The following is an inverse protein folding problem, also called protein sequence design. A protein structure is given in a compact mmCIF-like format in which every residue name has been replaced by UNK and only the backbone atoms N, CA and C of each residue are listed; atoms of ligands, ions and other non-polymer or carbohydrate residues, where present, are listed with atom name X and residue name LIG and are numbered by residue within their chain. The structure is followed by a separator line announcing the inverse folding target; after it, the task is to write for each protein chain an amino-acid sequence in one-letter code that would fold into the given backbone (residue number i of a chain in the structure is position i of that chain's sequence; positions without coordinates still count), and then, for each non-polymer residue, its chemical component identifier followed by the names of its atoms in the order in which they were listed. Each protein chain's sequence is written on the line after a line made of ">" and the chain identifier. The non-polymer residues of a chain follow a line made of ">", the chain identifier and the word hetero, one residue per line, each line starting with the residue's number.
data_IF_158343667401
#
_entry.id   IF_158343667401
#
_cell.length_a   1.000
_cell.length_b   1.000
_cell.length_c   1.000
_cell.angle_alpha   90.00
_cell.angle_beta   90.00
_cell.angle_gamma   90.00
#
_symmetry.space_group_name_H-M   'P 1'
#
loop_
_entity.id
_entity.type
_entity.pdbx_description
1 polymer ?
#
# COMPACT_ATOMS: atom_id res chain seq x y z
N UNK A 1 -3.38 10.86 -18.02
CA UNK A 1 -3.58 9.59 -17.30
C UNK A 1 -4.91 9.47 -16.34
N UNK A 2 -5.87 8.49 -16.23
CA UNK A 2 -6.76 8.54 -15.42
C UNK A 2 -6.29 7.42 -14.52
N UNK A 3 -5.79 7.44 -13.41
CA UNK A 3 -6.07 6.51 -12.07
C UNK A 3 -6.79 6.00 -11.15
N UNK A 4 -6.70 5.07 -11.18
CA UNK A 4 -7.48 3.96 -9.95
C UNK A 4 -6.72 3.58 -9.11
N UNK A 5 -6.95 3.28 -7.42
CA UNK A 5 -6.52 2.32 -6.60
C UNK A 5 -7.29 1.99 -6.31
N UNK A 6 -6.95 -0.05 -5.67
CA UNK A 6 -7.67 -0.47 -5.05
C UNK A 6 -6.70 -0.49 -3.56
N UNK A 7 -7.06 -0.53 -2.53
CA UNK A 7 -6.39 -0.21 -0.88
C UNK A 7 -6.95 -1.10 0.18
N UNK A 8 -6.18 -2.40 0.42
CA UNK A 8 -6.31 -3.28 1.68
C UNK A 8 -5.48 -3.97 2.23
N UNK A 9 -5.74 -3.44 3.93
CA UNK A 9 -4.81 -4.20 4.59
C UNK A 9 -5.45 -4.32 5.92
N UNK A 10 -5.30 -5.50 6.22
CA UNK A 10 -6.34 -6.88 7.10
C UNK A 10 -5.15 -6.91 8.15
N UNK A 11 -5.17 -6.72 9.05
CA UNK A 11 -4.55 -6.77 11.03
C UNK A 11 -5.61 -8.38 10.92
N UNK A 12 -6.46 -8.19 11.50
CA UNK A 12 -7.60 -8.94 12.02
C UNK A 12 -8.09 -10.20 11.19
N UNK A 13 -8.02 -11.22 11.24
CA UNK A 13 -9.02 -12.27 10.42
C UNK A 13 -10.04 -12.97 11.71
N UNK A 14 -11.27 -13.19 11.29
CA UNK A 14 -11.73 -14.46 11.79
C UNK A 14 -11.60 -15.10 12.65
N UNK A 15 -11.19 -15.71 13.82
CA UNK A 15 -10.98 -17.48 14.45
C UNK A 15 -11.16 -17.94 13.30
N UNK A 16 -11.98 -18.06 12.81
CA UNK A 16 -12.37 -19.60 11.72
C UNK A 16 -10.85 -19.48 10.63
N UNK A 17 -10.61 -18.07 10.22
CA UNK A 17 -9.34 -18.26 9.09
C UNK A 17 -7.75 -18.92 9.86
N UNK A 18 -8.06 -18.95 10.85
CA UNK A 18 -6.47 -19.74 11.66
C UNK A 18 -5.42 -18.65 11.55
N UNK A 19 -5.67 -17.37 11.34
CA UNK A 19 -4.55 -16.71 11.25
C UNK A 19 -4.20 -16.43 12.57
N UNK A 20 -3.27 -15.60 12.79
CA UNK A 20 -2.71 -14.61 14.13
C UNK A 20 -2.94 -13.26 13.26
N UNK A 21 -3.53 -12.63 14.14
CA UNK A 21 -3.23 -11.19 14.08
C UNK A 21 -2.04 -10.62 13.77
N UNK A 22 -1.90 -9.86 12.42
CA UNK A 22 -1.17 -8.52 12.16
C UNK A 22 -0.79 -7.45 13.02
N UNK A 23 -0.03 -6.67 12.92
CA UNK A 23 -0.09 -4.97 13.62
C UNK A 23 0.04 -4.14 12.36
N UNK A 24 0.68 -4.48 11.59
CA UNK A 24 1.56 -3.64 10.09
C UNK A 24 0.66 -3.37 8.77
N UNK A 25 -0.25 -4.26 8.90
CA UNK A 25 -0.88 -4.18 7.14
C UNK A 25 -1.84 -2.84 7.14
N UNK A 26 -2.74 -2.34 8.28
CA UNK A 26 -3.58 -1.43 8.53
C UNK A 26 -2.37 -0.40 8.16
N UNK A 27 -1.75 -0.08 8.67
CA UNK A 27 -1.01 1.10 9.08
C UNK A 27 0.03 1.58 7.15
N UNK A 28 0.45 0.13 6.57
CA UNK A 28 1.05 -0.13 5.66
C UNK A 28 -0.22 0.56 4.22
N UNK A 29 -1.53 0.07 4.31
CA UNK A 29 -2.76 0.27 3.45
C UNK A 29 -2.87 1.74 3.61
N UNK A 30 -2.73 2.53 4.87
CA UNK A 30 -3.04 3.60 4.98
C UNK A 30 -1.54 4.47 4.41
N UNK A 31 -0.88 4.54 4.87
CA UNK A 31 0.46 5.33 4.00
C UNK A 31 0.67 4.83 2.64
N UNK A 32 -0.03 3.85 2.19
CA UNK A 32 0.11 3.90 0.51
C UNK A 32 -1.00 4.78 0.20
N UNK A 33 -2.11 4.30 1.06
CA UNK A 33 -2.94 4.97 0.00
C UNK A 33 -3.39 6.91 0.38
N UNK A 34 -2.33 7.50 1.58
CA UNK A 34 -1.79 8.39 1.74
C UNK A 34 -1.11 9.42 0.61
N UNK A 35 -0.12 8.48 -0.24
CA UNK A 35 0.63 8.87 -1.27
C UNK A 35 -0.13 8.43 -2.56
N UNK A 36 -1.28 7.34 -2.57
CA UNK A 36 -1.87 7.57 -4.18
C UNK A 36 -2.72 8.95 -3.75
N UNK A 37 -3.25 9.49 -2.96
CA UNK A 37 -3.90 11.10 -2.70
C UNK A 37 -3.16 12.04 -3.79
N UNK A 38 -1.48 11.57 -3.52
CA UNK A 38 -0.90 12.81 -3.41
C UNK A 38 -0.17 12.98 -4.59
N UNK A 39 -0.31 14.48 -5.42
CA UNK A 39 -0.49 14.82 -6.45
C UNK A 39 1.13 14.66 -7.34
N UNK A 40 2.09 14.30 -6.07
CA UNK A 40 3.31 14.23 -6.30
C UNK A 40 3.73 12.60 -6.16
N UNK A 41 2.25 11.40 -6.05
CA UNK A 41 2.76 10.30 -5.53
C UNK A 41 1.87 9.54 -7.15
N UNK A 42 0.84 8.59 -6.35
CA UNK A 42 -0.01 8.19 -7.24
C UNK A 42 -0.91 9.12 -7.99
N UNK A 43 -1.47 10.13 -7.77
CA UNK A 43 -2.60 11.35 -8.18
C UNK A 43 -3.50 10.82 -8.79
N UNK A 44 -3.90 9.54 -7.78
CA UNK A 44 -5.70 9.15 -7.62
C UNK A 44 -6.45 9.82 -7.71
N UNK A 45 -7.86 10.88 -8.07
CA UNK A 45 -8.60 11.16 -7.48
C UNK A 45 -9.41 10.29 -6.38
N UNK A 46 -9.65 11.31 -5.20
CA UNK A 46 -10.64 10.72 -4.19
C UNK A 46 -12.07 9.51 -4.47
N UNK A 47 -12.58 10.20 -5.48
CA UNK A 47 -13.56 9.11 -5.95
C UNK A 47 -13.44 7.91 -6.49
N UNK A 48 -11.72 7.49 -7.18
CA UNK A 48 -11.25 6.87 -7.75
C UNK A 48 -10.67 5.57 -6.88
N UNK A 49 -10.31 6.26 -5.54
CA UNK A 49 -9.67 4.87 -4.37
C UNK A 49 -10.84 4.58 -3.70
N UNK A 50 -10.48 3.45 -3.72
CA UNK A 50 -11.41 2.06 -3.21
C UNK A 50 -10.49 1.56 -1.86
N UNK A 51 -10.72 2.31 -0.84
CA UNK A 51 -9.89 1.95 0.46
C UNK A 51 -10.67 1.12 1.36
N UNK A 52 -10.24 -0.26 2.44
CA UNK A 52 -11.11 -0.83 3.13
C UNK A 52 -9.65 -1.72 4.07
N UNK A 53 -9.86 -1.18 5.24
CA UNK A 53 -9.20 -1.85 6.08
C UNK A 53 -9.62 -3.07 7.20
N UNK A 54 -9.17 -3.58 8.17
CA UNK A 54 -9.72 -4.06 8.95
C UNK A 54 -8.18 -4.27 10.01
N UNK A 55 -8.68 -3.62 11.50
CA UNK A 55 -9.64 -2.93 12.07
C UNK A 55 -9.85 -1.45 10.92
N UNK A 56 -10.62 -0.97 11.14
CA UNK A 56 -10.86 -0.01 10.41
C UNK A 56 -9.78 1.43 11.21
N UNK A 57 -9.03 2.62 10.25
CA UNK A 57 -8.29 3.27 11.19
C UNK A 57 -8.74 4.37 12.30
N UNK A 58 -8.94 4.69 13.00
CA UNK A 58 -9.11 5.17 14.26
C UNK A 58 -8.47 7.06 13.80
N UNK A 59 -9.54 7.46 14.19
CA UNK A 59 -9.41 9.28 13.49
C UNK A 59 -8.91 9.94 14.96
N UNK A 60 -8.08 11.08 15.22
CA UNK A 60 -7.68 11.75 13.66
C UNK A 60 -6.59 11.42 12.79
N UNK A 61 -6.84 10.70 11.50
CA UNK A 61 -5.19 10.63 10.54
C UNK A 61 -5.24 11.85 9.81
N UNK A 62 -3.60 11.88 10.24
CA UNK A 62 -2.65 13.30 9.47
C UNK A 62 -2.92 12.88 7.61
N UNK A 63 -2.85 13.44 7.02
CA UNK A 63 -2.35 13.88 5.53
C UNK A 63 -3.55 13.99 4.94
N UNK A 64 -3.69 13.04 4.01
CA UNK A 64 -4.73 12.81 2.98
C UNK A 64 -5.62 12.25 2.52
N UNK A 65 -5.61 11.10 3.53
CA UNK A 65 -6.30 9.96 3.74
C UNK A 65 -6.74 10.43 4.80
N UNK A 66 -6.82 11.10 6.05
CA UNK A 66 -7.80 11.82 6.65
C UNK A 66 -8.87 12.81 6.39
N UNK A 67 -8.28 13.37 5.43
CA UNK A 67 -9.24 14.01 4.42
C UNK A 67 -10.63 13.29 3.85
N UNK A 68 -10.00 12.42 3.42
CA UNK A 68 -10.91 11.42 2.29
C UNK A 68 -11.44 10.58 3.20
N UNK A 69 -11.46 9.85 4.32
CA UNK A 69 -12.23 9.48 5.29
C UNK A 69 -13.17 10.28 6.24
N UNK A 70 -12.65 11.46 5.75
CA UNK A 70 -14.07 12.40 6.63
C UNK A 70 -14.92 12.68 5.25
N UNK A 71 -14.35 12.13 4.25
CA UNK A 71 -15.63 12.57 2.93
C UNK A 71 -16.69 11.44 2.89
N UNK A 72 -16.98 11.41 1.36
CA UNK A 72 -17.89 10.49 1.04
C UNK A 72 -16.95 9.42 0.05
N UNK A 73 -17.01 8.18 1.05
CA UNK A 73 -16.23 7.34 0.25
C UNK A 73 -17.13 6.48 -0.83
N UNK A 74 -16.32 6.23 -1.69
CA UNK A 74 -16.71 5.36 -3.03
C UNK A 74 -17.31 3.90 -2.73
N UNK A 75 -18.42 3.70 -3.21
CA UNK A 75 -18.94 2.47 -3.04
C UNK A 75 -18.41 1.22 -3.55
N UNK A 76 -18.23 0.03 -2.94
CA UNK A 76 -17.96 -1.68 -2.83
C UNK A 76 -19.13 -1.90 -3.44
N UNK A 77 -19.09 -3.31 -4.39
CA UNK A 77 -19.35 -3.73 -5.24
C UNK A 77 -19.79 -5.18 -4.57
N UNK A 78 -20.92 -5.48 -3.15
CA UNK A 78 -21.02 -6.58 -2.91
C UNK A 78 -21.76 -7.40 -3.46
N UNK A 79 -21.54 -8.93 -3.92
CA UNK A 79 -22.75 -9.82 -4.82
C UNK A 79 -23.85 -10.38 -4.05
N UNK A 80 -23.82 -10.03 -2.74
CA UNK A 80 -24.90 -10.37 -2.23
C UNK A 80 -26.01 -9.03 -2.31
N UNK A 81 -25.06 -7.47 -2.11
CA UNK A 81 -26.08 -6.46 -1.37
C UNK A 81 -25.68 -5.35 -2.15
N UNK A 82 -25.09 -5.54 -3.54
CA UNK A 82 -24.83 -4.42 -4.42
C UNK A 82 -23.22 -3.57 -3.84
N UNK A 83 -24.08 -1.83 -4.49
CA UNK A 83 -22.87 -0.72 -4.24
C UNK A 83 -23.39 -0.92 -2.67
N UNK A 84 -22.37 -0.76 -1.94
CA UNK A 84 -22.51 -0.48 -0.55
C UNK A 84 -21.44 0.27 0.03
N UNK A 85 -21.35 1.18 0.74
CA UNK A 85 -19.94 1.96 1.51
C UNK A 85 -19.38 0.92 2.47
N UNK A 86 -17.86 0.50 2.42
CA UNK A 86 -16.83 -0.10 2.67
C UNK A 86 -17.55 -0.18 4.51
N UNK A 87 -17.39 -1.59 4.97
CA UNK A 87 -18.28 -2.16 6.52
C UNK A 87 -16.93 -1.88 7.60
N UNK A 88 -16.37 -0.63 7.96
CA UNK A 88 -15.72 -0.54 8.86
C UNK A 88 -15.76 -1.44 10.12
N UNK A 89 -16.59 -2.51 10.38
CA UNK A 89 -16.52 -3.50 11.44
C UNK A 89 -16.23 -5.31 10.88
N UNK A 90 -15.87 -4.86 10.02
CA UNK A 90 -15.24 -6.44 8.99
C UNK A 90 -14.04 -6.06 8.10
N UNK A 91 -13.50 -7.19 7.65
CA UNK A 91 -12.31 -7.23 6.48
C UNK A 91 -13.37 -7.42 5.64
N UNK A 92 -12.70 -6.91 4.41
CA UNK A 92 -13.75 -7.14 2.90
C UNK A 92 -13.72 -8.77 2.34
N UNK A 93 -14.57 -8.91 1.78
CA UNK A 93 -14.37 -10.73 1.62
C UNK A 93 -13.56 -10.51 -0.07
N UNK A 94 -13.02 -11.74 -0.55
CA UNK A 94 -12.27 -11.90 -1.86
C UNK A 94 -12.96 -11.31 -2.81
N UNK A 95 -14.38 -11.85 -3.07
CA UNK A 95 -15.17 -11.06 -3.93
C UNK A 95 -15.65 -9.64 -4.50
N UNK A 96 -15.52 -9.00 -2.54
CA UNK A 96 -15.48 -7.45 -3.11
C UNK A 96 -14.30 -7.08 -3.21
N UNK A 97 -13.60 -7.30 -3.57
CA UNK A 97 -12.29 -7.19 -3.50
C UNK A 97 -11.93 -7.21 -4.95
N UNK A 98 -12.21 -8.27 -5.76
CA UNK A 98 -12.11 -8.69 -6.96
C UNK A 98 -13.24 -7.70 -7.72
N UNK A 99 -14.59 -8.15 -7.90
CA UNK A 99 -15.57 -7.51 -7.95
C UNK A 99 -16.08 -6.07 -8.29
N UNK A 100 -15.20 -5.31 -7.30
CA UNK A 100 -15.48 -3.82 -7.21
C UNK A 100 -14.71 -3.47 -8.56
N UNK A 101 -13.16 -3.64 -8.39
CA UNK A 101 -12.25 -2.99 -9.75
C UNK A 101 -12.75 -3.58 -10.79
N UNK A 102 -13.30 -4.95 -10.76
CA UNK A 102 -13.40 -5.28 -12.13
C UNK A 102 -14.74 -4.76 -13.04
N UNK A 103 -16.09 -4.31 -11.92
CA UNK A 103 -16.73 -3.10 -12.62
C UNK A 103 -16.52 -1.92 -12.56
N UNK A 104 -15.58 -1.30 -11.66
CA UNK A 104 -15.10 0.16 -12.39
C UNK A 104 -14.39 0.00 -13.38
N UNK A 105 -13.77 -1.06 -13.69
CA UNK A 105 -12.58 -0.87 -15.25
C UNK A 105 -13.64 -1.19 -16.18
N UNK A 106 -14.48 -2.54 -16.03
CA UNK A 106 -15.92 -2.30 -17.25
C UNK A 106 -16.18 -1.31 -17.64
N UNK A 107 -16.71 -0.29 -16.63
CA UNK A 107 -17.73 0.89 -16.29
C UNK A 107 -16.74 1.90 -17.58
N UNK A 108 -15.31 2.03 -16.56
CA UNK A 108 -14.71 3.14 -16.99
C UNK A 108 -13.89 2.87 -18.79
N UNK A 109 -14.07 1.52 -19.02
CA UNK A 109 -13.62 1.09 -20.63
C UNK A 109 -15.08 1.22 -21.37
N UNK A 110 -16.15 1.36 -20.90
CA UNK A 110 -16.76 1.41 -21.58
C UNK A 110 -17.24 2.61 -22.05
N UNK A 111 -17.37 3.60 -20.90
CA UNK A 111 -17.38 4.90 -21.13
C UNK A 111 -16.45 5.65 -22.06
N UNK A 112 -15.42 5.06 -21.94
CA UNK A 112 -14.15 5.38 -22.67
C UNK A 112 -14.32 5.16 -24.36
N UNK A 113 -15.09 4.01 -24.62
CA UNK A 113 -15.19 3.82 -25.88
C UNK A 113 -16.65 4.53 -26.41
N UNK A 114 -17.62 4.79 -25.66
CA UNK A 114 -18.53 5.89 -26.27
C UNK A 114 -18.41 7.42 -26.32
N UNK A 115 -17.43 7.30 -25.18
CA UNK A 115 -16.63 9.22 -25.30
C UNK A 115 -15.57 9.09 -26.39
N UNK A 116 -15.24 7.76 -26.59
CA UNK A 116 -13.75 8.13 -28.00
C UNK A 116 -12.81 8.99 -27.20
N UNK A 117 -12.46 8.38 -25.86
CA UNK A 117 -11.78 8.83 -25.18
C UNK A 117 -10.65 7.83 -25.32
N UNK A 118 -9.24 8.51 -25.11
CA UNK A 118 -7.95 7.78 -25.77
C UNK A 118 -6.95 7.77 -24.43
N UNK A 119 -7.36 8.15 -23.66
CA UNK A 119 -6.83 8.56 -22.27
C UNK A 119 -6.29 7.14 -21.88
N UNK A 120 -5.04 7.13 -21.38
CA UNK A 120 -4.27 5.74 -20.52
C UNK A 120 -5.32 5.97 -19.15
N UNK A 121 -5.79 4.37 -18.82
CA UNK A 121 -6.07 4.30 -17.57
C UNK A 121 -5.63 3.32 -17.15
N UNK A 122 -4.86 3.42 -15.56
CA UNK A 122 -4.25 2.77 -14.83
C UNK A 122 -5.09 2.42 -13.63
N UNK A 123 -4.64 1.49 -12.78
CA UNK A 123 -5.15 0.85 -11.69
C UNK A 123 -3.71 0.80 -10.61
N UNK A 124 -3.57 1.16 -9.54
CA UNK A 124 -2.64 0.47 -8.51
C UNK A 124 -3.87 -0.49 -7.63
N UNK A 125 -3.25 -1.26 -7.33
CA UNK A 125 -3.44 -2.35 -5.85
C UNK A 125 -2.59 -2.52 -5.21
N UNK A 126 -2.75 -2.05 -3.70
CA UNK A 126 -1.95 -2.41 -2.40
C UNK A 126 -3.11 -3.51 -1.95
N UNK A 127 -2.17 -4.52 -1.35
CA UNK A 127 -3.03 -5.49 -0.21
C UNK A 127 -1.89 -6.09 0.84
N UNK A 128 -1.94 -5.77 1.78
CA UNK A 128 -1.04 -6.13 2.75
C UNK A 128 -1.93 -7.00 3.72
N UNK A 129 -1.49 -7.60 4.29
CA UNK A 129 -2.00 -8.99 5.54
C UNK A 129 -1.71 -10.50 5.32
N UNK A 130 -2.35 -10.98 5.33
CA UNK A 130 -1.86 -12.30 5.50
C UNK A 130 -1.40 -13.13 3.57
N UNK A 131 -0.98 -14.19 3.02
CA UNK A 131 -0.91 -14.44 1.75
C UNK A 131 -0.46 -16.01 2.03
N UNK A 132 -0.45 -16.80 1.40
CA UNK A 132 -0.46 -17.81 0.75
C UNK A 132 0.21 -18.37 -0.68
N UNK A 133 0.96 -19.49 -0.94
CA UNK A 133 0.81 -20.13 -2.49
C UNK A 133 -0.41 -21.28 -2.36
N UNK A 134 -1.17 -20.96 -3.59
CA UNK A 134 -2.60 -22.07 -3.44
C UNK A 134 -2.09 -22.50 -5.10
N UNK A 135 -3.08 -23.54 -5.65
CA UNK A 135 -3.01 -24.08 -6.73
C UNK A 135 -4.53 -23.39 -7.27
N UNK A 136 -4.20 -23.04 -8.39
CA UNK A 136 -5.66 -22.85 -9.55
C UNK A 136 -6.07 -24.26 -9.61
N UNK A 137 -7.24 -23.93 -10.72
CA UNK A 137 -7.87 -25.07 -11.47
C UNK A 137 -7.25 -25.66 -12.55
N UNK A 138 -6.62 -24.60 -13.12
CA UNK A 138 -5.52 -24.54 -14.22
C UNK A 138 -4.44 -25.27 -13.76
N UNK A 139 -4.48 -25.21 -12.55
CA UNK A 139 -2.78 -26.28 -11.77
C UNK A 139 -1.95 -25.11 -12.14
N UNK A 140 -1.62 -23.99 -12.62
CA UNK A 140 -0.85 -23.17 -11.91
C UNK A 140 -0.88 -22.50 -10.84
N UNK A 141 0.24 -21.92 -10.10
CA UNK A 141 0.53 -21.85 -8.42
C UNK A 141 0.83 -20.41 -8.72
N UNK A 142 -0.32 -19.86 -7.80
CA UNK A 142 0.15 -18.08 -7.28
C UNK A 142 0.25 -17.63 -6.33
N UNK A 143 0.46 -16.47 -6.15
CA UNK A 143 0.57 -15.69 -4.20
C UNK A 143 -0.70 -15.77 -4.32
N UNK A 144 -1.72 -15.67 -3.23
CA UNK A 144 -3.00 -15.27 -3.10
C UNK A 144 -2.70 -14.79 -1.45
N UNK A 145 -3.60 -13.33 -1.65
CA UNK A 145 -3.87 -12.47 -0.77
C UNK A 145 -4.96 -13.32 -0.02
N UNK A 146 -5.34 -13.40 1.32
CA UNK A 146 -6.23 -13.80 2.26
C UNK A 146 -6.93 -12.68 2.52
N UNK A 147 -8.42 -12.77 1.88
CA UNK A 147 -9.24 -11.60 2.15
C UNK A 147 -10.50 -12.01 3.41
N UNK A 148 -10.97 -10.99 4.19
CA UNK A 148 -12.00 -11.46 5.85
C UNK A 148 -12.85 -12.55 5.22
N UNK A 149 -13.04 -13.19 4.93
CA UNK A 149 -14.00 -14.67 4.41
C UNK A 149 -12.95 -15.72 4.46
N UNK A 150 -11.86 -15.49 4.56
CA UNK A 150 -10.97 -16.75 4.50
C UNK A 150 -11.09 -17.59 5.10
N UNK A 151 -11.29 -18.99 4.67
CA UNK A 151 -11.52 -20.45 5.35
C UNK A 151 -10.93 -21.64 4.96
N UNK A 152 -9.81 -21.65 5.66
CA UNK A 152 -8.99 -22.97 4.89
C UNK A 152 -9.70 -24.23 4.88
N UNK A 153 -10.88 -24.69 6.20
CA UNK A 153 -11.04 -25.58 6.32
C UNK A 153 -12.62 -25.99 5.86
N UNK A 154 -13.21 -25.45 4.70
CA UNK A 154 -14.58 -25.58 4.20
C UNK A 154 -14.87 -26.52 3.19
N UNK A 155 -13.63 -26.66 2.25
CA UNK A 155 -13.34 -27.45 1.26
C UNK A 155 -12.24 -27.30 0.55
N UNK A 156 -11.64 -28.33 -0.29
CA UNK A 156 -10.53 -28.19 -1.00
C UNK A 156 -10.57 -26.74 -2.08
N UNK A 157 -11.40 -26.18 -1.90
CA UNK A 157 -11.65 -24.83 -2.62
C UNK A 157 -11.97 -24.13 -1.02
N UNK A 158 -10.51 -22.83 -1.38
CA UNK A 158 -10.92 -22.24 -0.11
C UNK A 158 -11.41 -21.30 -0.64
N UNK A 159 -12.73 -20.50 0.67
CA UNK A 159 -13.53 -19.29 0.36
C UNK A 159 -12.20 -18.63 0.68
N UNK A 160 -12.40 -17.18 -0.16
CA UNK A 160 -11.45 -16.11 0.57
C UNK A 160 -9.85 -15.30 0.36
N UNK A 161 -9.69 -16.31 -1.00
CA UNK A 161 -8.33 -16.29 -1.56
C UNK A 161 -8.80 -15.59 -2.98
N UNK A 162 -7.66 -14.42 -2.62
CA UNK A 162 -7.45 -13.54 -4.25
C UNK A 162 -6.59 -14.26 -5.01
N UNK A 163 -6.76 -14.40 -5.92
CA UNK A 163 -5.42 -14.72 -6.80
C UNK A 163 -4.94 -13.40 -7.61
N UNK A 164 -3.13 -13.34 -7.18
CA UNK A 164 -3.09 -11.74 -7.94
C UNK A 164 -2.59 -12.06 -8.85
N UNK A 165 -2.32 -13.13 -9.35
CA UNK A 165 -2.28 -13.11 -10.96
C UNK A 165 -3.43 -13.29 -11.64
N UNK A 166 -3.97 -14.44 -11.32
CA UNK A 166 -5.55 -13.99 -12.32
C UNK A 166 -6.27 -12.71 -11.75
N UNK A 167 -5.99 -11.83 -10.70
CA UNK A 167 -6.27 -10.75 -10.77
C UNK A 167 -5.69 -9.51 -11.45
N UNK A 168 -4.65 -9.54 -12.01
CA UNK A 168 -3.68 -8.63 -12.75
C UNK A 168 -4.58 -8.76 -14.12
N UNK A 169 -4.56 -9.88 -14.34
CA UNK A 169 -4.93 -10.45 -15.89
C UNK A 169 -6.21 -9.95 -16.28
N UNK A 170 -7.14 -10.22 -15.02
CA UNK A 170 -8.50 -9.69 -14.94
C UNK A 170 -8.44 -8.24 -15.12
N UNK A 171 -7.67 -7.37 -14.55
CA UNK A 171 -7.71 -6.40 -14.45
C UNK A 171 -7.32 -5.55 -15.63
N UNK A 172 -6.33 -6.34 -16.57
CA UNK A 172 -5.42 -6.00 -17.66
C UNK A 172 -6.74 -6.26 -18.94
N UNK A 173 -7.82 -7.22 -19.17
CA UNK A 173 -8.84 -7.74 -19.83
C UNK A 173 -9.47 -6.91 -20.01
N UNK A 174 -9.97 -5.90 -21.50
CA UNK A 174 -10.70 -4.98 -21.40
C UNK A 174 -11.54 -4.33 -20.47
N UNK A 175 -9.87 -3.52 -19.20
CA UNK A 175 -11.17 -2.99 -18.32
C UNK A 175 -9.94 -1.91 -17.83
N UNK A 176 -8.48 -2.12 -17.69
CA UNK A 176 -7.43 -1.39 -17.37
C UNK A 176 -6.35 -1.07 -18.69
N UNK A 177 -5.54 -0.35 -19.04
CA UNK A 177 -4.83 -0.28 -20.01
C UNK A 177 -3.43 -0.41 -19.54
N UNK A 178 -3.10 -0.33 -17.60
CA UNK A 178 -1.53 -0.44 -17.39
C UNK A 178 -2.40 -0.96 -15.56
N UNK A 179 -1.96 -1.95 -15.08
CA UNK A 179 -1.62 -2.20 -14.06
C UNK A 179 -0.77 -2.65 -12.91
N UNK A 180 -0.35 -2.08 -12.02
CA UNK A 180 0.80 -2.20 -11.02
C UNK A 180 -0.10 -2.52 -9.63
N UNK A 181 0.65 -3.55 -9.18
CA UNK A 181 0.28 -4.29 -7.98
C UNK A 181 1.45 -4.84 -7.06
N UNK A 182 1.36 -3.93 -5.76
CA UNK A 182 2.26 -4.17 -4.81
C UNK A 182 1.55 -5.21 -3.88
N UNK A 183 2.30 -6.19 -3.10
CA UNK A 183 1.88 -7.21 -2.17
C UNK A 183 2.30 -7.36 -0.96
N UNK A 184 1.98 -6.88 0.20
CA UNK A 184 2.71 -6.83 0.89
C UNK A 184 2.19 -8.14 2.02
N UNK A 185 2.52 -9.79 1.63
CA UNK A 185 1.71 -10.77 2.16
C UNK A 185 2.85 -12.00 1.83
N UNK A 186 2.71 -12.84 3.10
CA UNK A 186 3.71 -14.19 2.76
C UNK A 186 3.00 -15.22 1.63
N UNK A 187 4.46 -16.06 1.11
CA UNK A 187 3.98 -17.00 -0.24
C UNK A 187 4.65 -18.13 0.23
N UNK A 188 4.40 -18.25 1.33
CA UNK A 188 4.81 -19.33 2.25
C UNK A 188 3.50 -21.02 1.64
N UNK A 189 4.24 -22.11 1.19
CA UNK A 189 3.54 -23.00 1.23
C UNK A 189 3.02 -23.72 2.27
N UNK A 190 2.30 -23.41 3.46
CA UNK A 190 2.41 -24.39 4.28
C UNK A 190 0.73 -24.79 3.66
N UNK A 191 0.21 -24.50 2.84
CA UNK A 191 -0.99 -24.98 2.24
C UNK A 191 -1.61 -25.72 1.08
N UNK A 192 0.05 -26.28 0.38
CA UNK A 192 0.38 -26.80 -0.67
C UNK A 192 -1.10 -28.01 -0.86
N UNK A 193 -1.31 -28.45 0.44
CA UNK A 193 -1.70 -29.91 0.40
C UNK A 193 -3.38 -30.25 -0.57
N UNK A 194 -3.85 -29.18 -0.32
CA UNK A 194 -5.71 -28.92 -0.63
C UNK A 194 -6.32 -28.14 -1.34
N UNK A 195 -5.47 -27.09 -1.08
CA UNK A 195 -6.36 -25.38 -1.13
C UNK A 195 -6.50 -25.06 -2.42
N UNK A 196 -7.39 -25.22 -3.66
CA UNK A 196 -7.22 -24.65 -4.48
C UNK A 196 -7.85 -23.44 -4.44
N UNK A 197 -7.41 -22.38 -5.77
CA UNK A 197 -7.93 -21.18 -5.20
C UNK A 197 -8.93 -20.74 -6.95
N UNK A 198 -10.12 -19.88 -6.84
CA UNK A 198 -10.66 -19.62 -8.02
C UNK A 198 -10.58 -18.93 -8.77
N UNK A 199 -9.87 -18.64 -10.30
CA UNK A 199 -9.11 -18.01 -10.62
C UNK A 199 -10.06 -16.40 -11.06
N UNK A 200 -9.97 -15.45 -11.11
CA UNK A 200 -10.77 -14.40 -11.17
C UNK A 200 -10.89 -13.98 -12.88
N UNK A 201 -10.26 -14.25 -13.84
CA UNK A 201 -9.89 -14.31 -15.07
C UNK A 201 -10.58 -15.43 -15.42
N UNK A 202 -11.22 -15.79 -16.39
CA UNK A 202 -11.21 -17.02 -17.50
C UNK A 202 -10.49 -16.90 -18.59
N UNK A 203 -9.85 -15.72 -19.01
CA UNK A 203 -8.93 -15.16 -19.96
C UNK A 203 -7.54 -15.98 -19.70
N UNK A 204 -6.52 -17.29 -20.50
CA UNK A 204 -5.44 -17.59 -20.80
C UNK A 204 -4.59 -17.41 -21.16
N UNK A 205 -4.62 -16.32 -22.00
CA UNK A 205 -3.45 -15.46 -22.37
C UNK A 205 -2.97 -14.67 -21.63
N UNK A 206 -1.49 -14.07 -21.40
CA UNK A 206 -1.29 -12.93 -20.62
C UNK A 206 -1.44 -11.95 -21.50
N UNK A 207 -2.28 -10.64 -21.32
CA UNK A 207 -2.56 -9.59 -21.60
C UNK A 207 -0.95 -8.84 -21.92
N UNK A 208 -0.75 -8.34 -23.20
CA UNK A 208 0.08 -7.41 -24.05
C UNK A 208 0.27 -6.25 -23.30
N UNK A 209 -0.68 -5.48 -22.30
CA UNK A 209 -0.92 -4.06 -21.95
C UNK A 209 0.35 -4.32 -20.61
N UNK A 210 0.91 -3.06 -20.41
CA UNK A 210 1.57 -2.64 -19.59
C UNK A 210 1.42 -2.99 -17.86
N UNK A 211 2.41 -3.45 -17.57
CA UNK A 211 2.17 -3.73 -16.40
C UNK A 211 3.39 -3.92 -14.90
N UNK A 212 2.97 -3.87 -13.65
CA UNK A 212 4.09 -4.14 -13.03
C UNK A 212 3.53 -5.07 -11.35
N UNK A 213 4.33 -5.58 -10.96
CA UNK A 213 3.62 -6.50 -9.90
C UNK A 213 4.82 -7.09 -8.84
N UNK A 214 4.31 -6.30 -7.73
CA UNK A 214 5.56 -6.70 -6.15
C UNK A 214 5.52 -7.34 -5.12
N UNK A 215 6.01 -8.28 -5.03
CA UNK A 215 5.62 -9.43 -3.95
C UNK A 215 7.05 -8.73 -2.64
N UNK A 216 6.37 -8.94 -1.54
CA UNK A 216 7.12 -9.02 -0.55
C UNK A 216 8.07 -9.79 -0.30
N UNK A 217 8.19 -11.26 -0.80
CA UNK A 217 8.76 -12.16 -0.67
C UNK A 217 9.31 -12.86 -1.84
N UNK A 218 10.15 -13.83 -1.66
CA UNK A 218 10.18 -14.23 -2.69
C UNK A 218 9.10 -16.12 -2.68
N UNK A 219 9.23 -16.87 -3.78
CA UNK A 219 8.28 -17.78 -4.03
C UNK A 219 8.75 -18.68 -2.60
N UNK A 220 7.81 -19.14 -2.03
CA UNK A 220 7.75 -19.99 -0.58
C UNK A 220 8.19 -19.38 0.30
N UNK A 221 8.61 -18.33 0.28
CA UNK A 221 9.66 -17.55 1.64
C UNK A 221 8.41 -16.73 2.61
N UNK A 222 8.83 -16.90 3.70
CA UNK A 222 8.00 -15.27 4.76
C UNK A 222 8.02 -14.36 4.12
N UNK A 223 7.18 -13.27 4.25
CA UNK A 223 7.10 -11.31 4.60
C UNK A 223 7.21 -11.11 5.98
N UNK A 224 7.59 -10.44 6.69
CA UNK A 224 7.51 -10.00 7.51
C UNK A 224 7.22 -8.55 7.94
N UNK A 225 6.74 -8.19 9.30
CA UNK A 225 6.67 -7.05 9.74
C UNK A 225 8.36 -6.63 10.74
N UNK A 226 8.28 -5.24 10.78
CA UNK A 226 9.34 -4.66 11.39
C UNK A 226 9.38 -4.87 12.93
N UNK A 227 10.66 -5.05 13.64
CA UNK A 227 10.29 -5.88 14.88
C UNK A 227 10.60 -4.36 16.07
N UNK A 228 10.61 -3.29 16.13
CA UNK A 228 10.38 -2.46 16.42
C UNK A 228 9.12 -1.55 16.57
N UNK A 229 8.26 -0.42 16.81
CA UNK A 229 7.18 -0.21 17.14
C UNK A 229 7.73 1.08 16.21
N UNK A 230 7.22 1.90 15.01
CA UNK A 230 5.97 1.63 14.98
C UNK A 230 5.72 0.08 13.72
N UNK A 231 4.94 -0.92 14.39
CA UNK A 231 5.22 -2.15 13.71
C UNK A 231 4.54 -1.90 12.07
N UNK A 232 5.07 -2.22 11.05
CA UNK A 232 4.94 -2.19 9.89
C UNK A 232 5.63 -3.12 8.68
N UNK A 233 4.95 -3.52 7.46
CA UNK A 233 5.45 -4.54 6.55
C UNK A 233 6.95 -4.04 6.41
N UNK A 234 7.71 -5.15 6.48
CA UNK A 234 10.01 -4.29 6.04
C UNK A 234 9.50 -4.35 4.63
N UNK A 235 8.88 -4.94 3.71
CA UNK A 235 8.27 -4.72 2.51
C UNK A 235 7.79 -3.44 1.79
N UNK A 236 6.60 -3.23 2.85
CA UNK A 236 6.22 -2.16 2.57
C UNK A 236 6.95 -0.61 2.67
N UNK A 237 7.38 -0.39 4.16
CA UNK A 237 8.32 0.39 4.19
C UNK A 237 9.48 0.31 3.49
N UNK A 238 9.93 -0.22 2.77
CA UNK A 238 11.25 -0.21 1.75
C UNK A 238 10.80 0.43 0.46
N UNK A 239 9.42 -0.13 0.32
CA UNK A 239 8.92 0.47 -1.14
C UNK A 239 7.73 1.80 -0.50
N UNK A 240 7.67 2.05 0.09
CA UNK A 240 7.09 3.46 0.49
C UNK A 240 8.27 4.59 0.79
N UNK A 241 9.47 4.13 1.14
CA UNK A 241 10.54 4.92 0.78
C UNK A 241 10.63 5.40 -0.43
N UNK A 242 11.41 4.35 -1.06
CA UNK A 242 11.75 4.23 -2.53
C UNK A 242 10.56 5.45 -3.81
N UNK A 243 8.90 4.82 -3.05
CA UNK A 243 7.51 5.84 -4.09
C UNK A 243 7.42 7.01 -3.65
N UNK A 244 8.54 7.35 -2.06
CA UNK A 244 8.42 9.17 -1.80
C UNK A 244 9.73 9.52 -2.66
N UNK A 245 11.26 9.39 -1.78
CA UNK A 245 12.15 10.12 -2.57
C UNK A 245 12.90 9.30 -3.48
N UNK A 246 12.66 8.15 -4.06
CA UNK A 246 13.40 7.83 -5.23
C UNK A 246 12.97 8.14 -6.62
N UNK A 247 13.48 9.64 -7.28
CA UNK A 247 13.42 9.58 -8.77
C UNK A 247 14.60 10.17 -9.55
N UNK A 248 15.52 8.85 -10.08
CA UNK A 248 16.73 9.30 -10.82
C UNK A 248 16.58 9.26 -11.79
N UNK A 249 15.22 9.65 -12.46
CA UNK A 249 14.87 9.85 -13.81
C UNK A 249 15.06 11.37 -14.33
N UNK A 250 15.74 11.78 -15.42
CA UNK A 250 16.01 13.58 -15.68
C UNK A 250 15.18 14.11 -15.73
N UNK A 251 13.45 13.68 -15.63
CA UNK A 251 12.47 14.26 -15.09
C UNK A 251 11.63 14.30 -14.05
N UNK A 252 12.32 13.40 -13.12
CA UNK A 252 12.12 13.38 -11.77
C UNK A 252 10.94 11.80 -12.05
N UNK A 253 11.74 10.51 -12.99
CA UNK A 253 10.52 9.67 -12.92
C UNK A 253 10.83 8.56 -11.97
N UNK A 254 10.17 7.54 -12.03
CA UNK A 254 10.74 6.41 -11.17
C UNK A 254 9.77 4.83 -11.75
N UNK A 255 10.59 4.06 -12.47
CA UNK A 255 10.26 3.45 -13.21
C UNK A 255 10.20 1.97 -12.45
N UNK A 256 9.32 1.01 -13.12
CA UNK A 256 9.17 -0.36 -11.73
C UNK A 256 10.91 -0.85 -11.57
N UNK A 257 11.55 -1.03 -12.76
CA UNK A 257 13.09 -1.72 -12.42
C UNK A 257 13.97 -0.90 -11.52
N UNK A 258 13.89 0.34 -11.68
CA UNK A 258 14.55 0.91 -10.60
C UNK A 258 13.99 0.90 -8.94
N UNK A 259 12.33 0.96 -9.19
CA UNK A 259 12.10 0.74 -7.92
C UNK A 259 12.37 -0.56 -7.43
N UNK A 260 12.23 -1.53 -8.37
CA UNK A 260 12.79 -3.03 -7.49
C UNK A 260 14.27 -2.97 -7.05
N UNK A 261 14.98 -2.31 -7.61
CA UNK A 261 16.50 -2.56 -7.52
C UNK A 261 17.10 -1.57 -5.73
N UNK A 262 15.94 0.17 -5.92
CA UNK A 262 15.85 0.26 -4.75
C UNK A 262 15.48 -0.63 -3.46
N UNK A 263 14.00 -1.07 -3.53
CA UNK A 263 13.39 -2.23 -2.40
C UNK A 263 14.52 -3.18 -2.11
N UNK A 264 14.82 -3.91 -2.91
CA UNK A 264 15.91 -5.15 -3.06
C UNK A 264 16.90 -4.47 -1.98
N UNK A 265 17.58 -3.43 -2.25
CA UNK A 265 19.08 -3.03 -1.60
C UNK A 265 18.68 -2.45 0.04
N UNK A 266 17.21 -1.54 -0.08
CA UNK A 266 16.89 -1.00 1.19
C UNK A 266 15.95 -1.86 2.25
N UNK A 267 15.73 -3.36 1.68
CA UNK A 267 14.47 -3.77 2.81
C UNK A 267 15.02 -4.36 3.96
N UNK A 268 16.86 -4.41 4.03
CA UNK A 268 17.61 -4.77 5.13
C UNK A 268 17.87 -3.63 6.26
N UNK A 269 17.08 -2.60 5.95
CA UNK A 269 16.74 -1.52 6.73
C UNK A 269 15.85 -1.32 7.58
N UNK A 270 15.01 -2.56 7.32
CA UNK A 270 13.51 -2.70 7.91
C UNK A 270 13.51 -3.89 9.03
N UNK A 271 13.96 -4.84 8.49
CA UNK A 271 14.22 -6.55 8.64
C UNK A 271 15.54 -7.12 8.57
N UNK A 272 16.16 -7.48 9.43
CA UNK A 272 17.21 -8.74 9.89
C UNK A 272 17.18 -10.01 9.14
N UNK A 273 15.32 -10.72 8.56
CA UNK A 273 14.94 -11.69 8.24
C UNK A 273 15.98 -12.08 7.21
N UNK A 274 16.51 -11.34 6.91
CA UNK A 274 16.65 -12.25 5.21
C UNK A 274 15.86 -12.20 3.69
N UNK A 275 14.98 -11.84 3.70
CA UNK A 275 13.59 -11.36 3.40
C UNK A 275 14.39 -10.37 1.58
N UNK A 276 13.24 -11.51 0.79
CA UNK A 276 13.82 -10.58 -0.39
C UNK A 276 12.74 -10.39 -1.57
N UNK A 277 12.34 -9.15 -2.00
CA UNK A 277 11.44 -8.93 -2.13
C UNK A 277 11.48 -9.53 -3.75
N UNK A 278 9.98 -9.43 -4.83
CA UNK A 278 10.17 -10.24 -6.45
C UNK A 278 9.79 -8.95 -7.14
N UNK A 279 10.17 -8.21 -7.85
CA UNK A 279 9.58 -7.62 -9.14
C UNK A 279 9.83 -8.04 -10.02
N UNK A 280 8.14 -8.53 -10.71
CA UNK A 280 7.73 -8.54 -12.37
C UNK A 280 7.11 -7.13 -12.69
N UNK A 281 7.74 -7.12 -14.18
CA UNK A 281 6.90 -6.09 -15.05
C UNK A 281 7.12 -6.30 -16.20
N UNK A 282 6.25 -5.68 -16.93
CA UNK A 282 6.53 -5.24 -18.49
C UNK A 282 5.78 -3.59 -18.97
N UNK A 283 6.78 -3.26 -19.86
CA UNK A 283 7.66 -3.99 -20.74
C UNK A 283 9.22 -3.90 -20.62
N UNK A 284 9.43 -5.11 -20.91
CA UNK A 284 11.24 -5.13 -20.61
C UNK A 284 11.98 -3.97 -21.61
N UNK A 285 13.41 -3.09 -20.92
CA UNK A 285 13.69 -3.76 -19.41
C UNK A 285 13.65 -2.58 -18.15
N UNK A 286 12.88 -1.89 -18.45
CA UNK A 286 13.06 -0.66 -17.42
C UNK A 286 11.37 -0.65 -16.85
N UNK A 287 10.23 -1.37 -17.18
CA UNK A 287 8.96 -1.59 -16.47
C UNK A 287 8.27 -0.05 -16.80
N UNK A 288 7.10 -0.42 -16.12
CA UNK A 288 6.16 0.60 -16.15
C UNK A 288 6.69 1.73 -15.35
N UNK A 289 6.44 2.92 -16.16
CA UNK A 289 6.90 4.38 -15.27
C UNK A 289 5.66 4.63 -13.82
N UNK A 290 5.99 4.44 -12.97
CA UNK A 290 4.86 4.34 -11.21
C UNK A 290 5.20 5.42 -11.16
N UNK A 291 5.72 6.41 -11.14
CA UNK A 291 5.48 7.68 -10.68
C UNK A 291 6.40 9.25 -11.50
N UNK A 292 5.91 10.23 -11.82
CA UNK A 292 6.82 11.08 -12.34
C UNK A 292 6.35 12.46 -11.52
N UNK A 293 7.91 13.15 -11.53
CA UNK A 293 7.44 14.58 -10.92
C UNK A 293 8.48 14.89 -10.11
N UNK A 294 8.82 16.15 -9.55
CA UNK A 294 9.80 16.63 -8.46
C UNK A 294 9.85 15.31 -7.02
N UNK A 295 10.53 14.84 -6.83
CA UNK A 295 11.02 14.16 -5.38
C UNK A 295 10.10 15.46 -4.20
N UNK A 296 9.22 14.97 -4.14
CA UNK A 296 8.29 15.53 -2.36
C UNK A 296 9.43 16.84 -2.54
N UNK A 297 8.79 18.25 -3.28
CA UNK A 297 9.74 18.98 -3.56
C UNK A 297 9.55 19.92 -2.16
N UNK A 298 9.76 19.57 -1.08
CA UNK A 298 9.86 20.27 -0.04
C UNK A 298 11.16 21.66 -0.64
N UNK A 299 10.43 22.79 -0.51
CA UNK A 299 11.39 23.67 0.17
C UNK A 299 12.76 23.38 0.85
N UNK A 300 13.77 23.17 0.29
CA UNK A 300 15.09 23.11 1.77
C UNK A 300 15.18 24.30 2.28
N UNK A 301 13.95 24.61 3.45
CA UNK A 301 13.68 25.32 4.24
C UNK A 301 14.77 25.59 4.85
N UNK A 302 16.25 26.43 5.18
CA UNK A 302 17.32 26.20 5.44
C UNK A 302 17.23 25.79 7.18
N UNK A 303 16.07 25.94 7.64
CA UNK A 303 15.59 25.55 9.00
C UNK A 303 15.42 24.03 9.09
N UNK A 304 15.41 23.47 7.99
CA UNK A 304 14.51 22.30 8.60
C UNK A 304 12.42 22.03 8.31
N UNK A 305 11.97 21.33 8.48
CA UNK A 305 10.75 21.53 8.45
C UNK A 305 9.55 21.97 9.73
N UNK A 306 9.00 22.63 9.51
CA UNK A 306 8.08 23.35 10.38
C UNK A 306 7.18 21.91 10.97
N UNK A 307 7.09 22.09 11.92
CA UNK A 307 6.15 21.38 13.24
C UNK A 307 4.81 21.24 13.72
N UNK A 308 3.64 21.30 12.93
CA UNK A 308 2.77 21.53 13.52
C UNK A 308 2.30 20.43 14.37
N UNK A 309 2.48 21.00 16.39
CA UNK A 309 2.36 20.36 17.15
C UNK A 309 1.50 20.89 18.33
N UNK A 310 0.12 21.73 17.78
CA UNK A 310 -0.86 22.62 18.75
C UNK A 310 -1.57 21.81 19.17
N UNK A 311 -2.18 20.10 18.86
CA UNK A 311 -3.02 19.29 19.44
C UNK A 311 -1.90 18.96 20.66
N UNK A 312 -0.67 19.20 20.56
CA UNK A 312 0.43 18.95 21.93
C UNK A 312 -0.30 19.40 23.23
N UNK A 313 -0.01 18.85 24.57
CA UNK A 313 0.69 20.10 25.84
C UNK A 313 1.75 20.27 25.63
N UNK A 314 2.44 21.63 26.18
CA UNK A 314 3.33 22.15 26.56
C UNK A 314 4.22 20.60 27.26
N UNK A 315 5.24 20.68 27.37
CA UNK A 315 6.16 19.70 27.89
C UNK A 315 6.64 18.86 27.39
N UNK A 316 5.38 17.95 26.23
CA UNK A 316 5.30 16.92 25.70
C UNK A 316 6.79 16.68 25.00
N UNK A 317 7.83 15.78 25.36
CA UNK A 317 8.75 15.39 23.70
C UNK A 317 8.46 14.78 23.12
N UNK A 318 9.23 14.66 22.16
CA UNK A 318 9.16 14.38 20.87
C UNK A 318 10.39 13.77 20.24
N UNK A 319 10.43 12.51 19.56
CA UNK A 319 11.49 11.84 18.86
C UNK A 319 11.88 12.10 17.69
N UNK A 320 12.71 12.22 17.06
CA UNK A 320 13.06 12.38 15.66
C UNK A 320 13.49 10.71 15.47
N UNK A 321 12.91 10.23 14.57
CA UNK A 321 13.92 8.74 14.12
C UNK A 321 13.54 8.73 11.94
N UNK A 322 14.88 8.54 12.43
CA UNK A 322 15.17 8.33 10.80
C UNK A 322 14.03 7.08 10.37
N UNK A 323 14.44 6.62 8.40
CA UNK A 323 13.43 5.88 8.16
C UNK A 323 13.75 4.35 8.47
N UNK A 324 14.72 4.41 9.36
CA UNK A 324 15.55 3.11 9.91
C UNK A 324 14.78 2.72 11.30
N UNK A 325 13.95 3.44 11.52
CA UNK A 325 13.27 4.05 13.02
C UNK A 325 14.18 3.84 14.08
N UNK A 326 15.21 4.07 14.03
CA UNK A 326 16.22 5.00 15.15
C UNK A 326 16.20 6.61 15.35
N UNK A 327 16.57 6.60 16.37
CA UNK A 327 16.63 8.35 17.01
C UNK A 327 17.70 8.71 16.27
N UNK A 328 17.07 9.33 15.24
CA UNK A 328 18.58 10.73 14.05
C UNK A 328 19.86 10.65 14.90
N UNK A 329 20.97 10.50 14.92
CA UNK A 329 22.12 10.49 14.97
C UNK A 329 22.42 11.97 15.99
N UNK A 330 22.72 12.35 16.93
CA UNK A 330 22.62 13.66 17.61
C UNK A 330 21.98 14.22 17.82
N UNK A 331 20.75 14.06 17.16
CA UNK A 331 19.13 14.98 17.63
C UNK A 331 18.75 14.47 18.97
N UNK A 332 18.58 15.57 20.11
CA UNK A 332 18.03 15.13 21.74
C UNK A 332 16.53 15.10 21.08
N UNK A 333 15.69 14.55 21.82
CA UNK A 333 14.60 14.66 21.84
C UNK A 333 13.71 16.00 21.88
N UNK A 334 12.73 16.52 21.21
CA UNK A 334 12.37 18.18 21.04
C UNK A 334 11.09 18.55 22.45
N UNK A 335 11.13 19.66 22.83
CA UNK A 335 10.15 19.72 23.52
C UNK A 335 9.16 20.91 23.22
N UNK A 336 7.77 20.35 23.12
CA UNK A 336 6.45 20.79 22.70
C UNK A 336 6.98 22.28 23.86
N UNK A 337 7.06 23.78 23.09
CA UNK A 337 6.95 24.88 24.16
C UNK A 337 5.95 25.95 23.40
N UNK A 338 4.80 25.48 22.32
CA UNK A 338 4.12 26.15 21.36
C UNK A 338 3.76 25.98 20.50
N UNK A 339 2.62 26.06 19.56
CA UNK A 339 1.50 25.32 18.48
C UNK A 339 2.38 24.88 17.80
N UNK A 340 4.09 25.34 17.10
CA UNK A 340 4.57 24.77 16.34
C UNK A 340 6.35 24.63 16.62
N UNK A 341 6.78 23.60 15.84
CA UNK A 341 8.12 23.28 16.27
C UNK A 341 8.82 23.51 14.77
N UNK A 342 10.19 24.40 15.28
CA UNK A 342 10.89 24.14 14.17
C UNK A 342 11.87 22.61 13.98
N UNK A 343 12.12 21.62 13.28
CA UNK A 343 13.16 20.81 13.33
C UNK A 343 14.14 22.01 12.69
N UNK A 344 15.59 20.90 12.89
CA UNK A 344 16.63 21.49 12.20
C UNK A 344 16.51 21.13 10.68
N UNK A 345 17.78 21.08 9.96
CA UNK A 345 17.99 20.69 9.34
C UNK A 345 17.56 19.34 8.67
N UNK A 346 17.21 19.20 7.99
CA UNK A 346 17.07 17.30 7.82
C UNK A 346 17.73 16.94 6.20
N UNK A 347 18.63 15.78 6.40
CA UNK A 347 18.75 15.39 4.93
C UNK A 347 17.39 14.91 4.32
N UNK A 348 17.64 14.32 3.26
CA UNK A 348 16.73 13.91 1.87
C UNK A 348 16.34 12.68 3.19
N UNK A 349 14.73 11.96 3.11
CA UNK A 349 14.84 10.98 3.74
C UNK A 349 13.47 10.51 4.45
N UNK A 350 12.99 9.45 4.44
CA UNK A 350 12.39 9.31 5.55
C UNK A 350 12.05 9.40 7.16
N UNK A 351 11.12 10.16 7.41
CA UNK A 351 11.04 10.22 8.95
C UNK A 351 9.94 10.15 9.69
N UNK A 352 10.24 10.31 10.96
CA UNK A 352 9.15 9.63 12.16
C UNK A 352 9.02 10.59 13.33
N UNK A 353 8.34 11.01 13.44
CA UNK A 353 8.02 12.23 15.08
C UNK A 353 7.83 11.30 15.85
N UNK A 354 7.70 10.75 16.70
CA UNK A 354 7.56 9.94 17.94
C UNK A 354 6.93 10.69 19.31
N UNK A 355 6.13 10.62 19.58
CA UNK A 355 5.52 10.91 20.87
C UNK A 355 6.04 10.36 22.23
N UNK A 356 6.84 10.69 22.94
CA UNK A 356 7.40 9.81 24.06
C UNK A 356 6.79 10.22 25.29
N UNK A 357 5.63 9.80 25.08
CA UNK A 357 4.39 9.66 26.03
C UNK A 357 4.14 8.21 26.72
N UNK A 358 4.76 7.38 25.63
CA UNK A 358 4.41 5.76 25.92
C UNK A 358 3.26 5.12 25.16
N UNK A 359 2.81 6.27 24.26
CA UNK A 359 1.53 6.03 23.72
C UNK A 359 1.38 5.30 22.24
N UNK A 360 3.29 5.45 21.89
CA UNK A 360 3.05 4.94 20.52
C UNK A 360 2.65 5.44 19.80
N UNK A 361 2.07 6.89 19.57
CA UNK A 361 1.61 7.74 18.50
C UNK A 361 2.69 8.29 18.37
N UNK A 362 2.93 8.58 16.33
CA UNK A 362 4.08 9.01 15.73
C UNK A 362 2.76 9.44 14.34
N UNK A 363 4.01 10.15 14.01
CA UNK A 363 3.59 11.15 12.51
C UNK A 363 4.72 11.09 11.61
N UNK A 364 5.03 10.29 10.16
CA UNK A 364 5.50 10.31 9.51
C UNK A 364 5.80 11.38 8.60
N UNK A 365 7.00 11.89 8.19
CA UNK A 365 6.91 12.56 7.11
C UNK A 365 8.35 12.63 5.91
N UNK A 366 8.38 13.08 5.06
CA UNK A 366 9.39 12.95 3.83
C UNK A 366 9.98 14.41 4.06
N UNK A 367 11.60 14.36 4.26
CA UNK A 367 11.93 15.65 4.30
C UNK A 367 13.06 15.66 2.50
N UNK A 368 12.93 16.40 1.51
CA UNK A 368 11.79 18.14 2.30
C UNK A 368 10.55 18.11 1.99
N UNK A 369 10.08 18.04 3.19
CA UNK A 369 8.61 18.48 2.59
C UNK A 369 7.96 19.55 2.17
N UNK A 370 7.13 19.38 1.58
CA UNK A 370 6.21 20.84 1.38
C UNK A 370 5.52 21.31 2.00
N UNK A 371 5.13 20.28 2.83
CA UNK A 371 3.57 20.89 4.00
C UNK A 371 3.89 21.12 5.53
N UNK A 372 3.53 21.59 6.47
CA UNK A 372 3.96 21.27 7.75
C UNK A 372 3.83 20.22 8.10
N UNK A 373 4.21 19.55 8.84
CA UNK A 373 4.51 18.26 9.93
C UNK A 373 2.57 18.47 10.76
N UNK A 374 2.26 17.45 10.76
CA UNK A 374 1.07 17.53 11.51
C UNK A 374 1.35 16.66 12.73
N UNK A 375 1.50 16.76 14.34
CA UNK A 375 1.64 15.75 15.09
C UNK A 375 0.51 16.12 15.95
N UNK A 376 -0.53 14.92 16.01
CA UNK A 376 -1.68 14.68 16.36
C UNK A 376 -1.71 14.50 17.68
#
# INVERSE_FOLDING_TARGET
>A
MKSWAIVVGINDYPQQAGQRPLRGAVADACDFADWILDPQGGNVAPERLFFWTYPWPEPPLPGRLGTYLSGELPLWFSHDDGWQPPDSTCAPKAMDITSTIEQVGRTANSTALDDGDTEIRRIYVFLAGHGIRAQTFDRNEETCFLAGDFRPLSSNLAAGLVPCESFRKALLHNRFDEAILFTDCCRSETARLTLKAQPVSDYSGDPIATWGMAFAAQDGEPAYETQTPPVRGAFSSALMHGLRTYRPGPGGELHAALLRDFVVTNIKSYTNSGQVPNLLYRPDPDGPLIVTGSQAGGRNHPNGPLVDVSALANGTKLILNGGDNKPVPGMAPFTVTGPTLQLPPLAVGLYLIEIADGSGRYTMFVQPTPENVRVP
#
